data_IF_933913894311
#
_entry.id   IF_933913894311
#
_cell.length_a   1.000
_cell.length_b   1.000
_cell.length_c   1.000
_cell.angle_alpha   90.00
_cell.angle_beta   90.00
_cell.angle_gamma   90.00
#
_symmetry.space_group_name_H-M   'P 1'
#
loop_
_entity.id
_entity.type
_entity.pdbx_description
1 polymer ?
#
# COMPACT_ATOMS: atom_id res chain seq x y z
N UNK A 1 -20.24 0.67 -24.67
CA UNK A 1 -21.23 0.63 -25.69
C UNK A 1 -22.19 1.22 -24.53
N UNK A 2 -22.95 2.24 -24.08
CA UNK A 2 -23.75 2.90 -23.24
C UNK A 2 -24.45 4.00 -23.58
N UNK A 3 -24.45 4.63 -24.83
CA UNK A 3 -25.39 5.44 -25.32
C UNK A 3 -25.73 5.25 -26.72
N UNK A 4 -26.68 5.29 -27.66
CA UNK A 4 -26.52 5.54 -29.15
C UNK A 4 -27.05 7.25 -29.30
N UNK A 5 -25.90 7.85 -28.91
CA UNK A 5 -26.03 9.44 -29.27
C UNK A 5 -25.46 9.76 -29.93
N UNK A 6 -25.29 10.75 -30.82
CA UNK A 6 -24.53 11.29 -31.84
C UNK A 6 -23.19 11.71 -31.43
N UNK A 7 -21.97 11.15 -31.99
CA UNK A 7 -20.50 12.04 -31.21
C UNK A 7 -20.09 12.82 -30.93
N UNK A 8 -20.95 14.01 -31.43
CA UNK A 8 -21.16 15.37 -30.91
C UNK A 8 -21.23 16.10 -29.69
N UNK A 9 -22.48 15.26 -29.03
CA UNK A 9 -22.78 15.55 -28.06
C UNK A 9 -22.66 14.94 -26.96
N UNK A 10 -21.84 13.76 -27.19
CA UNK A 10 -21.23 12.53 -25.60
C UNK A 10 -20.88 14.10 -24.73
N UNK A 11 -21.63 14.26 -23.33
CA UNK A 11 -20.56 14.60 -23.01
C UNK A 11 -19.11 14.39 -22.45
N UNK A 12 -19.09 12.80 -22.46
CA UNK A 12 -17.81 11.81 -22.62
C UNK A 12 -16.67 12.59 -23.05
N UNK A 13 -17.25 13.05 -24.39
CA UNK A 13 -15.91 13.83 -24.96
C UNK A 13 -15.19 14.92 -24.87
N UNK A 14 -15.86 15.51 -23.62
CA UNK A 14 -15.64 16.58 -22.95
C UNK A 14 -15.06 16.70 -21.43
N UNK A 15 -15.27 15.82 -21.50
CA UNK A 15 -15.36 14.98 -20.18
C UNK A 15 -13.39 15.16 -20.29
N UNK A 16 -13.33 14.29 -21.29
CA UNK A 16 -11.83 13.55 -22.03
C UNK A 16 -11.19 14.71 -22.78
N UNK A 17 -11.24 15.88 -22.88
CA UNK A 17 -10.70 17.14 -23.82
C UNK A 17 -9.87 18.21 -22.64
N UNK A 18 -10.19 17.79 -21.48
CA UNK A 18 -9.80 18.62 -20.13
C UNK A 18 -7.90 18.56 -20.17
N UNK A 19 -7.23 19.41 -20.67
CA UNK A 19 -6.12 19.73 -21.04
C UNK A 19 -5.37 19.46 -19.75
N UNK A 20 -4.21 18.20 -19.37
CA UNK A 20 -3.69 17.79 -18.35
C UNK A 20 -2.99 19.11 -17.57
N UNK A 21 -3.48 19.58 -16.69
CA UNK A 21 -3.15 20.86 -15.83
C UNK A 21 -2.03 20.56 -15.23
N UNK A 22 -1.09 21.49 -15.88
CA UNK A 22 0.62 21.65 -15.44
C UNK A 22 1.47 20.15 -15.02
N UNK A 23 1.91 19.95 -15.61
CA UNK A 23 2.70 18.66 -15.59
C UNK A 23 3.66 18.50 -13.73
N UNK A 24 3.75 19.73 -13.90
CA UNK A 24 5.08 20.14 -12.64
C UNK A 24 4.23 20.20 -11.56
N UNK A 25 3.10 20.85 -11.61
CA UNK A 25 2.32 20.86 -10.34
C UNK A 25 1.82 19.45 -9.45
N UNK A 26 1.42 18.62 -10.56
CA UNK A 26 1.41 17.05 -10.43
C UNK A 26 2.57 16.24 -9.84
N UNK A 27 3.82 16.86 -10.61
CA UNK A 27 4.98 16.10 -9.90
C UNK A 27 5.21 16.27 -8.45
N UNK A 28 4.81 17.63 -8.48
CA UNK A 28 5.11 18.25 -6.86
C UNK A 28 4.44 17.76 -5.74
N UNK A 29 2.80 17.72 -6.01
CA UNK A 29 2.31 16.65 -5.53
C UNK A 29 2.58 15.07 -4.80
N UNK A 30 2.97 15.02 -5.96
CA UNK A 30 3.01 13.07 -6.05
C UNK A 30 4.29 13.14 -4.80
N UNK A 31 5.49 13.81 -5.05
CA UNK A 31 6.71 14.23 -3.97
C UNK A 31 6.21 14.23 -2.71
N UNK A 32 5.12 15.40 -2.71
CA UNK A 32 4.82 15.90 -1.27
C UNK A 32 4.19 14.13 -0.64
N UNK A 33 3.51 13.35 -1.41
CA UNK A 33 2.97 12.52 -0.93
C UNK A 33 3.73 11.26 -0.68
N UNK A 34 4.43 11.08 -1.77
CA UNK A 34 5.97 10.08 -1.53
C UNK A 34 6.71 9.96 -0.25
N UNK A 35 6.91 11.12 0.22
CA UNK A 35 7.30 11.62 1.28
C UNK A 35 6.46 11.46 2.76
N UNK A 36 5.28 12.03 2.71
CA UNK A 36 4.50 11.69 3.89
C UNK A 36 4.41 10.69 4.05
N UNK A 37 3.85 9.83 2.66
CA UNK A 37 3.55 8.04 2.88
C UNK A 37 5.45 7.82 3.87
N UNK A 38 6.66 7.55 3.42
CA UNK A 38 7.81 7.29 4.20
C UNK A 38 7.91 7.84 5.32
N UNK A 39 7.40 9.28 5.87
CA UNK A 39 7.26 9.71 7.37
C UNK A 39 6.34 8.61 8.14
N UNK A 40 4.94 8.33 7.13
CA UNK A 40 3.64 7.34 8.40
C UNK A 40 4.60 6.02 8.36
N UNK A 41 5.45 5.22 7.00
CA UNK A 41 5.38 4.44 7.67
C UNK A 41 7.02 3.94 8.41
N UNK A 42 7.95 4.84 8.38
CA UNK A 42 8.67 5.06 9.04
C UNK A 42 8.41 4.84 10.66
N UNK A 43 7.75 5.83 10.62
CA UNK A 43 7.78 6.07 12.54
C UNK A 43 6.45 4.46 12.56
N UNK A 44 5.64 4.41 11.94
CA UNK A 44 4.85 3.27 12.07
C UNK A 44 5.32 1.74 12.13
N UNK A 45 6.70 1.92 11.25
CA UNK A 45 7.58 0.65 11.96
C UNK A 45 8.86 0.37 12.89
N UNK A 46 9.03 1.79 13.02
CA UNK A 46 9.78 1.86 14.70
C UNK A 46 9.15 2.10 15.83
N UNK A 47 7.84 2.64 15.85
CA UNK A 47 6.90 2.07 17.33
C UNK A 47 6.93 0.71 17.29
N UNK A 48 6.58 0.02 16.40
CA UNK A 48 6.75 -1.47 16.72
C UNK A 48 7.90 -1.89 16.89
N UNK A 49 9.30 -1.59 16.18
CA UNK A 49 10.15 -2.26 16.56
C UNK A 49 10.63 -2.00 18.17
N UNK A 50 10.16 -0.97 18.59
CA UNK A 50 10.14 -0.71 20.59
C UNK A 50 9.19 -1.24 20.89
N UNK A 51 8.24 -1.75 20.54
CA UNK A 51 7.26 -2.96 21.49
C UNK A 51 7.96 -4.04 21.65
N UNK A 52 8.22 -4.47 22.50
CA UNK A 52 8.54 -5.70 22.71
C UNK A 52 7.52 -6.99 22.66
N UNK A 53 6.36 -6.69 22.13
CA UNK A 53 5.15 -7.64 21.82
C UNK A 53 5.46 -8.09 20.53
N UNK A 54 6.33 -6.89 19.79
CA UNK A 54 6.65 -7.15 18.32
C UNK A 54 7.68 -8.70 18.03
N UNK A 55 8.72 -8.02 19.21
CA UNK A 55 9.87 -9.05 18.97
C UNK A 55 9.13 -11.01 19.28
N UNK A 56 8.21 -11.00 19.95
CA UNK A 56 7.70 -12.08 20.57
C UNK A 56 6.69 -12.65 19.80
N UNK A 57 5.82 -11.57 18.78
CA UNK A 57 5.04 -12.03 17.93
C UNK A 57 3.73 -12.32 18.48
N UNK A 58 3.89 -11.71 19.75
CA UNK A 58 2.39 -11.65 20.99
C UNK A 58 1.27 -10.10 20.56
N UNK A 59 1.93 -9.41 19.45
CA UNK A 59 1.57 -8.30 19.22
C UNK A 59 0.63 -8.68 17.93
N UNK A 60 0.50 -9.64 16.83
CA UNK A 60 0.04 -10.07 16.08
C UNK A 60 -0.91 -11.12 16.59
N UNK A 61 -0.29 -11.74 17.33
CA UNK A 61 -1.51 -12.63 18.51
C UNK A 61 -2.59 -12.21 18.54
N UNK A 62 -2.28 -10.75 19.89
CA UNK A 62 -2.84 -9.99 19.97
C UNK A 62 -3.69 -9.34 19.37
N UNK A 63 -3.27 -8.99 17.90
CA UNK A 63 -4.17 -8.55 16.77
C UNK A 63 -5.18 -9.31 16.62
N UNK A 64 -4.97 -10.42 16.14
CA UNK A 64 -5.90 -11.67 15.83
C UNK A 64 -6.89 -11.92 16.69
N UNK A 65 -7.10 -12.42 17.56
CA UNK A 65 -7.73 -13.31 18.53
C UNK A 65 -8.70 -11.70 19.33
N UNK A 66 -8.35 -10.78 19.49
CA UNK A 66 -9.25 -9.31 20.00
C UNK A 66 -10.29 -9.37 18.78
N UNK A 67 -11.87 -9.54 19.54
CA UNK A 67 -12.61 -9.06 18.87
C UNK A 67 -13.34 -7.78 18.71
N UNK A 68 -13.10 -7.11 17.49
CA UNK A 68 -13.85 -7.75 16.17
C UNK A 68 -13.40 -8.30 15.21
N UNK A 69 -11.96 -8.42 15.37
CA UNK A 69 -11.15 -8.73 14.20
C UNK A 69 -10.66 -10.32 14.07
N UNK A 70 -11.40 -11.28 15.19
CA UNK A 70 -11.42 -12.62 14.92
C UNK A 70 -11.73 -13.49 13.95
N UNK A 71 -11.45 -13.09 12.64
CA UNK A 71 -11.61 -13.76 11.01
C UNK A 71 -11.01 -15.21 10.89
N UNK A 72 -9.78 -15.17 11.59
CA UNK A 72 -9.45 -16.43 11.22
C UNK A 72 -9.51 -17.53 12.41
N UNK A 73 -9.65 -18.67 12.16
CA UNK A 73 -10.39 -19.42 13.39
C UNK A 73 -8.91 -19.77 14.00
N UNK A 74 -9.57 -20.35 15.42
CA UNK A 74 -8.40 -20.34 16.56
C UNK A 74 -7.65 -21.57 16.88
N UNK A 75 -7.93 -22.78 16.08
CA UNK A 75 -7.17 -23.83 15.45
C UNK A 75 -6.00 -23.48 14.57
N UNK A 76 -6.22 -22.84 13.26
CA UNK A 76 -5.09 -22.07 12.27
C UNK A 76 -4.26 -21.12 13.23
N UNK A 77 -4.69 -20.25 13.81
CA UNK A 77 -3.81 -19.47 15.02
C UNK A 77 -2.86 -20.37 15.54
N UNK A 78 -3.40 -21.29 16.71
CA UNK A 78 -2.59 -21.84 17.27
C UNK A 78 -1.31 -22.76 16.60
N UNK A 79 -1.73 -23.34 15.50
CA UNK A 79 -0.45 -24.18 14.41
C UNK A 79 0.53 -22.89 13.57
N UNK A 80 0.32 -21.76 14.03
CA UNK A 80 0.46 -20.82 13.40
C UNK A 80 1.35 -20.08 13.74
N UNK A 81 1.64 -20.08 14.87
CA UNK A 81 2.35 -19.56 16.66
C UNK A 81 3.73 -19.05 16.38
N UNK A 82 4.10 -19.79 15.63
CA UNK A 82 5.92 -19.69 15.24
C UNK A 82 6.34 -18.57 14.20
N UNK A 83 5.08 -18.78 13.15
CA UNK A 83 4.96 -18.07 12.28
C UNK A 83 4.62 -16.43 12.39
N UNK A 84 3.91 -16.15 13.40
CA UNK A 84 4.19 -14.53 13.73
C UNK A 84 5.15 -13.94 14.32
N UNK A 85 6.07 -14.89 14.70
CA UNK A 85 7.15 -14.19 14.73
C UNK A 85 8.33 -13.65 13.60
N UNK A 86 8.25 -14.13 12.77
CA UNK A 86 9.47 -14.08 11.22
C UNK A 86 8.01 -12.49 10.34
N UNK A 87 7.17 -12.84 10.65
CA UNK A 87 5.90 -12.25 10.17
C UNK A 87 5.62 -10.65 10.63
N UNK A 88 5.75 -10.60 11.69
CA UNK A 88 5.61 -9.33 12.52
C UNK A 88 7.33 -8.45 12.29
N UNK A 89 7.96 -9.06 12.77
CA UNK A 89 9.34 -8.66 12.62
C UNK A 89 9.49 -8.00 10.83
N UNK A 90 9.41 -9.78 10.05
CA UNK A 90 9.42 -8.67 8.42
C UNK A 90 8.70 -7.95 7.97
N UNK A 91 7.42 -7.50 8.66
CA UNK A 91 6.50 -6.35 8.39
C UNK A 91 7.54 -5.35 8.78
N UNK A 92 7.81 -5.22 10.14
CA UNK A 92 8.20 -3.97 10.98
C UNK A 92 9.72 -3.68 10.36
N UNK A 93 10.37 -4.63 9.70
CA UNK A 93 11.73 -4.51 8.85
C UNK A 93 11.43 -3.68 7.64
N UNK A 94 10.13 -4.28 6.99
CA UNK A 94 9.87 -3.88 6.01
C UNK A 94 9.24 -2.29 6.16
N UNK A 95 8.51 -2.01 6.76
CA UNK A 95 7.85 -0.76 7.34
C UNK A 95 9.23 0.70 7.31
N UNK A 96 10.29 -0.03 8.44
CA UNK A 96 11.48 0.81 8.66
C UNK A 96 12.44 1.36 7.50
N UNK A 97 12.53 0.01 6.72
CA UNK A 97 13.33 -0.16 5.60
C UNK A 97 12.67 0.52 4.40
N UNK A 98 11.32 0.94 4.39
CA UNK A 98 10.60 1.38 3.44
C UNK A 98 11.15 2.78 3.03
N UNK A 99 11.84 3.66 3.66
CA UNK A 99 12.46 5.29 3.10
C UNK A 99 13.90 5.05 2.37
N UNK A 100 14.52 4.32 3.00
CA UNK A 100 15.47 3.49 2.71
C UNK A 100 15.66 3.15 1.02
N UNK A 101 15.13 2.00 1.12
CA UNK A 101 14.35 1.12 -0.17
C UNK A 101 14.07 2.20 -1.25
N UNK A 102 13.39 3.40 -1.17
CA UNK A 102 12.77 3.43 -2.36
C UNK A 102 13.08 4.14 -3.31
N UNK A 103 14.66 4.45 -2.90
CA UNK A 103 15.70 5.17 -4.14
C UNK A 103 16.17 4.17 -4.75
N UNK A 104 16.17 3.29 -4.64
CA UNK A 104 16.95 1.80 -5.70
C UNK A 104 15.81 1.75 -6.34
N UNK A 105 16.17 1.60 -7.63
CA UNK A 105 14.99 1.11 -8.31
C UNK A 105 14.59 -0.28 -8.88
N UNK A 106 15.09 -1.22 -8.38
CA UNK A 106 14.98 -2.78 -8.19
C UNK A 106 14.23 -3.03 -6.82
N UNK A 107 14.48 -2.21 -5.70
CA UNK A 107 13.82 -2.46 -3.99
C UNK A 107 12.85 -1.92 -4.28
N UNK A 108 12.34 -1.06 -4.87
CA UNK A 108 11.32 0.18 -5.13
C UNK A 108 10.11 -1.00 -4.71
N UNK A 109 10.26 -1.58 -6.29
CA UNK A 109 9.20 -2.82 -6.74
C UNK A 109 8.83 -4.31 -5.82
N UNK A 110 9.82 -4.47 -5.38
CA UNK A 110 10.22 -5.40 -4.18
C UNK A 110 9.21 -4.71 -2.87
N UNK A 111 9.75 -4.03 -2.27
CA UNK A 111 8.95 -2.81 -1.46
C UNK A 111 7.84 -2.79 -1.21
N UNK A 112 7.10 -2.37 -2.65
CA UNK A 112 5.36 -1.98 -2.99
C UNK A 112 4.18 -3.29 -2.90
N UNK A 113 5.25 -4.23 -3.55
CA UNK A 113 4.73 -5.34 -3.45
C UNK A 113 4.79 -6.05 -1.99
N UNK A 114 5.61 -6.20 -1.17
CA UNK A 114 5.63 -6.68 0.19
C UNK A 114 4.13 -5.95 0.87
N UNK A 115 4.29 -4.44 0.71
CA UNK A 115 3.38 -3.38 1.44
C UNK A 115 2.24 -4.04 0.99
N UNK A 116 2.12 -3.94 -0.40
CA UNK A 116 0.82 -4.04 -0.66
C UNK A 116 -0.04 -5.61 -0.22
N UNK A 117 0.98 -6.70 -0.54
CA UNK A 117 0.77 -7.70 0.16
C UNK A 117 0.50 -7.90 1.57
N UNK A 118 1.24 -6.87 2.51
CA UNK A 118 1.20 -6.81 3.64
C UNK A 118 -0.29 -6.38 4.04
N UNK A 119 -0.67 -5.21 3.28
CA UNK A 119 -1.81 -4.50 3.71
C UNK A 119 -2.80 -5.10 3.31
N UNK A 120 -2.98 -6.10 2.49
CA UNK A 120 -3.94 -6.95 1.88
C UNK A 120 -3.76 -8.07 2.77
N UNK A 121 -3.22 -8.94 3.50
CA UNK A 121 -3.12 -9.71 4.48
C UNK A 121 -3.74 -8.93 5.70
N UNK A 122 -3.30 -7.64 6.02
CA UNK A 122 -4.45 -7.07 7.58
C UNK A 122 -5.53 -7.00 6.85
N UNK A 123 -5.96 -6.53 5.66
CA UNK A 123 -7.29 -5.94 5.25
C UNK A 123 -8.16 -7.62 5.61
N UNK A 124 -7.82 -9.18 5.11
CA UNK A 124 -8.41 -10.53 5.26
C UNK A 124 -8.34 -10.37 6.81
N UNK A 125 -7.07 -10.22 6.93
CA UNK A 125 -7.19 -11.07 8.58
C UNK A 125 -7.83 -10.41 9.73
N UNK A 126 -7.67 -9.09 9.45
CA UNK A 126 -8.37 -8.27 10.45
C UNK A 126 -9.42 -7.46 9.69
N UNK A 127 -9.90 -7.88 8.68
CA UNK A 127 -11.33 -7.50 8.44
C UNK A 127 -11.25 -6.04 8.22
N UNK A 128 -9.73 -5.47 8.21
CA UNK A 128 -10.03 -3.85 8.03
C UNK A 128 -9.61 -3.53 6.51
N UNK A 129 -10.90 -4.09 5.27
CA UNK A 129 -10.73 -3.80 4.20
C UNK A 129 -10.80 -2.24 3.71
N UNK A 130 -11.41 -1.40 4.96
CA UNK A 130 -11.08 0.35 4.24
C UNK A 130 -9.66 0.60 4.58
N UNK A 131 -9.16 0.43 5.52
CA UNK A 131 -7.62 0.50 5.47
C UNK A 131 -6.86 0.09 4.58
N UNK A 132 -6.86 -0.96 4.41
CA UNK A 132 -5.69 -1.84 3.47
C UNK A 132 -6.18 -1.10 2.10
N UNK A 133 -7.52 -1.04 1.68
CA UNK A 133 -7.72 -0.28 0.29
C UNK A 133 -6.91 0.99 0.24
N UNK A 134 -7.13 1.80 0.89
CA UNK A 134 -6.85 2.93 1.10
C UNK A 134 -5.31 3.30 0.96
N UNK A 135 -4.48 2.24 2.09
CA UNK A 135 -3.11 2.21 1.77
C UNK A 135 -2.56 1.84 0.42
N UNK A 136 -3.22 0.42 0.23
CA UNK A 136 -2.69 0.00 -1.01
C UNK A 136 -2.99 1.22 -2.53
N UNK A 137 -4.22 2.26 -2.40
CA UNK A 137 -4.66 2.81 -3.03
C UNK A 137 -3.62 3.91 -3.40
N UNK A 138 -3.10 4.92 -1.85
CA UNK A 138 -1.95 5.84 -1.71
C UNK A 138 -0.27 5.15 -2.30
N UNK A 139 -0.15 4.14 -2.53
CA UNK A 139 1.04 3.36 -2.79
C UNK A 139 0.96 3.02 -4.23
N UNK A 140 -0.21 3.01 -4.95
CA UNK A 140 -0.05 3.08 -6.11
C UNK A 140 -0.49 4.50 -6.56
N UNK A 141 -0.92 5.41 -6.63
CA UNK A 141 -1.14 7.04 -6.27
C UNK A 141 0.28 7.07 -6.66
N UNK A 142 1.20 7.10 -5.38
CA UNK A 142 2.54 7.48 -5.16
C UNK A 142 3.57 7.06 -5.86
N UNK A 143 3.57 5.91 -6.82
CA UNK A 143 4.41 5.07 -7.52
C UNK A 143 4.21 4.60 -8.58
N UNK A 144 2.89 4.56 -9.10
CA UNK A 144 2.09 4.18 -10.58
C UNK A 144 2.53 5.18 -11.28
N UNK A 145 2.10 6.33 -11.60
CA UNK A 145 2.73 7.21 -11.84
C UNK A 145 4.12 7.10 -13.24
N UNK A 146 5.25 6.75 -12.33
CA UNK A 146 6.33 6.62 -12.73
C UNK A 146 6.55 4.95 -13.89
N UNK A 147 5.20 4.13 -13.40
CA UNK A 147 5.35 3.02 -13.89
C UNK A 147 4.81 3.22 -15.46
N UNK A 148 3.66 4.08 -15.48
CA UNK A 148 3.13 4.13 -16.35
C UNK A 148 4.26 5.23 -17.82
N UNK A 149 4.74 5.98 -17.17
CA UNK A 149 5.04 6.84 -17.96
C UNK A 149 6.20 6.17 -18.58
N UNK A 150 6.88 4.99 -18.46
CA UNK A 150 7.82 3.65 -18.77
C UNK A 150 6.77 2.99 -20.10
N UNK A 151 5.51 2.89 -19.84
CA UNK A 151 5.05 2.17 -20.87
C UNK A 151 5.14 3.08 -22.14
N UNK A 152 4.67 4.24 -22.08
CA UNK A 152 4.54 5.51 -23.03
C UNK A 152 6.02 5.61 -23.40
N UNK A 153 6.89 5.55 -23.09
CA UNK A 153 8.72 5.53 -23.79
C UNK A 153 9.09 4.43 -24.56
N UNK A 154 8.70 3.65 -24.03
CA UNK A 154 8.51 2.38 -24.79
C UNK A 154 8.04 1.85 -25.68
N UNK A 155 6.63 2.56 -26.10
CA UNK A 155 6.10 2.41 -27.15
C UNK A 155 6.48 3.04 -28.25
N UNK A 156 7.31 3.67 -28.54
CA UNK A 156 7.73 4.83 -29.55
C UNK A 156 9.45 4.55 -30.02
#
# INVERSE_FOLDING_TARGET
>A
MLSPLPDHLALDSRWRKWPPKSSQLQSFWQRVLQLHLCVIYFFSGLTKLLGSGWWNGESLWRALTRPPFDMVPSEVLIHGKYLFIPLGLGICLLETSYPIFIWPRRTRLICLVGIITMHGAIAVLMGLYLFGLIMAVLNIAAFGTHLFRRRAGKAI
#
